data_IF_507665711350
#
_entry.id   IF_507665711350
#
_cell.length_a   1.000
_cell.length_b   1.000
_cell.length_c   1.000
_cell.angle_alpha   90.00
_cell.angle_beta   90.00
_cell.angle_gamma   90.00
#
_symmetry.space_group_name_H-M   'P 1'
#
loop_
_entity.id
_entity.type
_entity.pdbx_description
1 polymer ?
#
# COMPACT_ATOMS: atom_id res chain seq x y z
N UNK A 1 24.90 1.23 -6.98
CA UNK A 1 24.06 0.51 -5.89
C UNK A 1 25.00 0.40 -5.02
N UNK A 2 24.15 0.03 -4.06
CA UNK A 2 24.54 -0.88 -2.71
C UNK A 2 24.19 -2.00 -2.14
N UNK A 3 24.75 -2.84 -2.25
CA UNK A 3 24.89 -4.11 -2.39
C UNK A 3 24.75 -4.83 -0.87
N UNK A 4 23.84 -4.69 0.11
CA UNK A 4 23.81 -5.68 1.34
C UNK A 4 24.25 -7.12 1.27
N UNK A 5 24.69 -7.82 0.13
CA UNK A 5 25.37 -9.07 0.01
C UNK A 5 26.93 -8.62 0.25
N UNK A 6 27.58 -7.64 0.23
CA UNK A 6 28.73 -7.78 0.68
C UNK A 6 29.22 -7.28 1.80
N UNK A 7 28.12 -7.10 2.56
CA UNK A 7 28.11 -7.05 3.63
C UNK A 7 28.95 -8.39 4.84
N UNK A 8 30.03 -7.91 5.53
CA UNK A 8 30.47 -8.88 6.61
C UNK A 8 29.70 -8.98 7.87
N UNK A 9 29.61 -10.38 7.69
CA UNK A 9 28.09 -11.49 8.20
C UNK A 9 29.27 -10.96 10.07
N UNK A 10 30.51 -10.70 10.45
CA UNK A 10 30.63 -10.56 11.77
C UNK A 10 30.59 -8.89 12.07
N UNK A 11 30.25 -8.05 10.98
CA UNK A 11 30.14 -6.91 11.57
C UNK A 11 28.69 -6.57 12.70
N UNK A 12 28.28 -5.24 13.60
CA UNK A 12 27.43 -5.55 14.23
C UNK A 12 25.90 -5.04 13.51
N UNK A 13 26.35 -4.02 12.54
CA UNK A 13 25.45 -3.49 11.82
C UNK A 13 25.96 -2.72 10.59
N UNK A 14 25.53 -2.86 9.57
CA UNK A 14 25.13 -1.53 8.26
C UNK A 14 24.64 -0.73 7.98
N UNK A 15 25.37 0.31 8.11
CA UNK A 15 25.09 2.39 8.04
C UNK A 15 25.08 2.12 6.29
N UNK A 16 24.36 2.88 5.87
CA UNK A 16 23.98 3.09 4.59
C UNK A 16 23.43 4.49 4.91
N UNK A 17 23.74 5.67 4.31
CA UNK A 17 22.98 7.27 4.42
C UNK A 17 23.36 7.88 2.96
N UNK A 18 22.39 8.42 2.29
CA UNK A 18 22.58 9.14 1.20
C UNK A 18 21.53 10.63 1.73
N UNK A 19 22.16 11.80 1.60
CA UNK A 19 21.85 12.66 2.21
C UNK A 19 21.82 13.60 0.63
N UNK A 20 20.56 14.91 0.51
CA UNK A 20 21.24 15.53 -0.56
C UNK A 20 21.11 15.53 -2.24
N UNK A 21 21.24 13.75 -2.37
CA UNK A 21 21.62 13.32 -3.32
C UNK A 21 20.67 13.22 -4.74
N UNK A 22 21.05 13.62 -5.97
CA UNK A 22 20.12 14.12 -6.81
C UNK A 22 20.25 12.62 -8.08
N UNK A 23 19.76 12.30 -8.18
CA UNK A 23 18.83 10.89 -9.21
C UNK A 23 18.60 11.41 -10.66
N UNK A 24 19.20 11.30 -11.73
CA UNK A 24 19.31 12.08 -12.76
C UNK A 24 19.18 11.20 -13.96
N UNK A 25 18.54 11.59 -15.20
CA UNK A 25 18.54 11.01 -16.24
C UNK A 25 18.44 9.50 -16.11
N UNK A 26 17.24 9.00 -15.88
CA UNK A 26 17.35 7.14 -15.59
C UNK A 26 18.03 6.49 -15.18
N UNK A 27 19.03 6.90 -13.76
CA UNK A 27 19.75 6.66 -12.87
C UNK A 27 18.95 5.60 -12.05
N UNK A 28 19.73 4.51 -11.84
CA UNK A 28 19.20 4.01 -10.62
C UNK A 28 20.04 3.66 -9.57
N UNK A 29 19.26 3.94 -8.24
CA UNK A 29 19.45 3.50 -6.75
C UNK A 29 19.09 2.62 -6.58
N UNK A 30 19.66 0.96 -6.71
CA UNK A 30 19.41 0.19 -6.12
C UNK A 30 20.12 -0.26 -4.53
N UNK A 31 19.07 -0.77 -3.63
CA UNK A 31 19.55 -1.26 -2.85
C UNK A 31 18.87 -2.77 -2.47
N UNK A 32 20.36 -3.74 -2.70
CA UNK A 32 20.04 -5.33 -2.79
C UNK A 32 20.26 -5.56 -1.45
N UNK A 33 18.92 -6.25 -0.91
CA UNK A 33 19.14 -7.19 0.17
C UNK A 33 19.70 -9.11 0.00
N UNK A 34 18.78 -9.72 0.68
CA UNK A 34 19.09 -11.01 0.52
C UNK A 34 18.07 -12.20 0.30
N UNK A 35 18.16 -13.63 -0.11
CA UNK A 35 16.89 -13.87 0.18
C UNK A 35 16.49 -14.10 1.26
N UNK A 36 15.74 -14.63 1.78
CA UNK A 36 15.15 -14.58 3.00
C UNK A 36 15.74 -15.90 4.38
N UNK A 37 16.43 -17.00 3.79
CA UNK A 37 17.42 -17.60 4.43
C UNK A 37 18.46 -16.91 5.30
N UNK A 38 19.14 -16.23 4.11
CA UNK A 38 20.31 -15.27 4.58
C UNK A 38 20.05 -14.15 5.28
N UNK A 39 19.08 -13.45 4.64
CA UNK A 39 18.60 -12.44 5.46
C UNK A 39 19.22 -12.69 7.17
N UNK A 40 18.38 -13.69 7.43
CA UNK A 40 18.21 -14.36 9.14
C UNK A 40 19.68 -14.50 9.59
N UNK A 41 20.49 -14.50 8.82
CA UNK A 41 22.31 -14.76 9.69
C UNK A 41 22.52 -13.72 9.24
N UNK A 42 22.42 -12.50 8.63
CA UNK A 42 23.33 -11.33 8.87
C UNK A 42 23.11 -10.15 10.06
N UNK A 43 23.83 -9.38 10.02
CA UNK A 43 23.60 -8.22 10.94
C UNK A 43 22.19 -7.17 10.49
N UNK A 44 21.62 -6.25 11.06
CA UNK A 44 20.90 -5.32 10.82
C UNK A 44 21.33 -4.36 9.98
N UNK A 45 20.88 -4.07 9.04
CA UNK A 45 21.33 -2.97 8.04
C UNK A 45 20.00 -1.45 8.37
N UNK A 46 20.82 -0.43 8.62
CA UNK A 46 19.92 1.19 8.64
C UNK A 46 20.28 1.55 7.31
N UNK A 47 19.59 1.84 6.16
CA UNK A 47 19.57 2.69 4.90
C UNK A 47 18.77 3.77 5.53
N UNK A 48 19.50 5.27 5.30
CA UNK A 48 18.39 6.14 5.39
C UNK A 48 18.81 6.95 4.08
N UNK A 49 17.99 7.56 3.63
CA UNK A 49 17.58 8.66 2.68
C UNK A 49 16.72 9.59 2.53
N UNK A 50 17.51 10.61 2.68
CA UNK A 50 17.06 12.01 3.24
C UNK A 50 17.20 13.24 1.94
N UNK A 51 16.34 13.87 1.71
CA UNK A 51 16.55 15.09 0.59
C UNK A 51 17.55 14.53 -0.41
N UNK A 52 16.57 13.62 -0.75
CA UNK A 52 17.00 13.08 -2.07
C UNK A 52 15.89 13.46 -3.45
N UNK A 53 16.74 14.46 -4.26
CA UNK A 53 16.43 14.70 -5.42
C UNK A 53 16.34 13.53 -6.76
N UNK A 54 14.91 13.04 -7.14
CA UNK A 54 14.90 12.18 -8.59
C UNK A 54 14.55 13.23 -9.72
N UNK A 55 15.17 12.94 -10.53
CA UNK A 55 14.59 13.57 -11.91
C UNK A 55 15.12 12.76 -13.17
N UNK A 56 13.77 11.78 -13.18
CA UNK A 56 14.30 10.74 -14.24
C UNK A 56 14.72 9.56 -13.46
N UNK A 57 15.15 9.37 -12.28
CA UNK A 57 15.94 8.10 -11.50
C UNK A 57 15.08 7.61 -10.39
N UNK A 58 14.91 6.47 -10.65
CA UNK A 58 14.43 5.24 -9.92
C UNK A 58 15.52 4.92 -8.48
N UNK A 59 14.48 4.84 -7.37
CA UNK A 59 14.98 4.04 -6.15
C UNK A 59 14.90 2.58 -6.79
N UNK A 60 15.07 1.84 -6.05
CA UNK A 60 15.01 -0.10 -5.85
C UNK A 60 15.38 -0.39 -4.71
N UNK A 61 14.30 -1.02 -3.94
CA UNK A 61 14.59 -2.00 -2.86
C UNK A 61 14.21 -3.14 -3.18
N UNK A 62 15.41 -4.51 -3.04
CA UNK A 62 14.80 -5.36 -3.50
C UNK A 62 15.32 -6.33 -2.56
N UNK A 63 14.74 -7.86 -2.40
CA UNK A 63 14.77 -8.79 -1.83
C UNK A 63 14.29 -8.37 0.19
N UNK A 64 14.83 -9.39 0.68
CA UNK A 64 14.77 -9.68 2.00
C UNK A 64 15.68 -8.71 2.90
N UNK A 65 15.15 -8.00 3.86
CA UNK A 65 15.88 -6.80 4.63
C UNK A 65 16.43 -7.77 5.84
N UNK A 66 18.14 -7.82 6.54
CA UNK A 66 17.82 -8.62 7.05
C UNK A 66 17.39 -7.89 8.97
N UNK A 67 17.08 -9.02 9.68
CA UNK A 67 16.17 -8.93 10.92
C UNK A 67 16.70 -7.49 11.53
N UNK A 68 15.33 -6.80 11.78
CA UNK A 68 15.40 -5.99 13.35
C UNK A 68 16.51 -4.23 11.76
N UNK A 69 16.23 -4.38 11.31
CA UNK A 69 16.99 -3.41 9.87
C UNK A 69 16.08 -2.41 10.13
N UNK A 70 16.31 -1.31 9.46
CA UNK A 70 15.22 0.04 9.52
C UNK A 70 15.71 0.79 7.64
N UNK A 71 14.42 1.19 7.01
CA UNK A 71 14.66 1.98 5.49
C UNK A 71 14.43 3.08 5.95
N UNK A 72 14.34 4.36 5.95
CA UNK A 72 14.07 5.37 5.94
C UNK A 72 14.26 6.32 4.60
N UNK A 73 13.24 6.71 3.56
CA UNK A 73 12.96 7.67 3.14
C UNK A 73 12.46 8.89 3.58
N UNK A 74 13.22 10.08 3.77
CA UNK A 74 12.53 11.23 4.51
C UNK A 74 12.57 12.36 3.24
N UNK A 75 11.78 13.72 3.29
CA UNK A 75 11.83 14.75 2.94
C UNK A 75 12.38 14.88 1.56
N UNK A 76 11.90 13.85 0.75
CA UNK A 76 12.58 13.50 -1.02
C UNK A 76 11.13 14.02 -1.97
N UNK A 77 12.07 14.54 -3.44
CA UNK A 77 10.93 14.68 -4.13
C UNK A 77 11.10 13.78 -5.59
N UNK A 78 10.88 13.20 -5.81
CA UNK A 78 10.69 11.44 -6.72
C UNK A 78 9.89 11.54 -7.69
N UNK A 79 10.48 12.57 -9.01
CA UNK A 79 10.06 12.39 -10.40
C UNK A 79 10.20 11.72 -11.26
N UNK A 80 9.29 10.59 -12.00
CA UNK A 80 9.80 9.91 -12.94
C UNK A 80 8.76 9.86 -13.96
N UNK A 81 9.12 9.39 -15.08
CA UNK A 81 8.25 9.12 -16.90
C UNK A 81 8.22 8.06 -16.66
N UNK A 82 7.46 7.42 -18.03
CA UNK A 82 7.90 6.57 -18.86
C UNK A 82 8.98 6.63 -19.99
N UNK A 83 8.93 8.02 -20.38
CA UNK A 83 9.57 8.03 -21.68
C UNK A 83 11.19 8.21 -20.66
N UNK A 84 11.54 8.64 -19.57
CA UNK A 84 12.84 9.24 -19.03
C UNK A 84 13.55 7.91 -17.80
N UNK A 85 12.31 6.56 -17.46
CA UNK A 85 12.98 5.68 -17.24
C UNK A 85 13.64 4.61 -17.78
N UNK A 86 14.64 4.13 -17.19
CA UNK A 86 15.50 2.99 -17.61
C UNK A 86 15.23 1.36 -16.60
N UNK A 87 14.39 1.62 -15.56
CA UNK A 87 13.60 0.19 -15.45
C UNK A 87 12.80 -0.64 -16.18
N UNK A 88 13.49 -1.76 -15.89
CA UNK A 88 12.88 -2.93 -16.94
C UNK A 88 12.38 -3.76 -15.83
N UNK A 89 10.95 -3.78 -15.79
CA UNK A 89 10.49 -4.85 -15.40
C UNK A 89 10.88 -5.93 -15.66
N UNK A 90 11.20 -7.12 -14.59
CA UNK A 90 11.34 -8.65 -14.73
C UNK A 90 10.25 -9.57 -14.33
N UNK A 91 9.16 -9.16 -14.02
CA UNK A 91 7.77 -10.20 -13.57
C UNK A 91 7.78 -10.84 -15.00
N UNK A 92 7.45 -12.41 -14.94
CA UNK A 92 7.19 -13.25 -16.10
C UNK A 92 5.60 -13.39 -16.71
N UNK A 93 6.03 -13.25 -17.80
CA UNK A 93 4.46 -12.62 -18.82
C UNK A 93 4.39 -11.42 -19.00
N UNK A 94 5.33 -10.56 -18.13
CA UNK A 94 5.01 -9.09 -18.42
C UNK A 94 6.07 -8.68 -19.21
N UNK A 95 6.72 -9.04 -19.65
CA UNK A 95 8.05 -9.04 -20.84
C UNK A 95 7.66 -7.89 -21.67
N UNK A 96 8.09 -6.82 -21.67
CA UNK A 96 7.87 -5.64 -22.97
C UNK A 96 7.07 -4.47 -21.98
N UNK A 97 6.08 -4.85 -20.95
CA UNK A 97 5.77 -3.55 -20.02
C UNK A 97 6.78 -2.49 -19.73
N UNK A 98 6.42 -0.84 -20.55
CA UNK A 98 7.26 -0.03 -20.07
C UNK A 98 6.56 0.90 -18.78
N UNK A 99 7.58 1.13 -17.80
CA UNK A 99 6.95 1.79 -16.71
C UNK A 99 7.79 3.28 -16.04
N UNK A 100 7.17 3.91 -15.46
CA UNK A 100 8.07 4.94 -15.31
C UNK A 100 8.28 5.36 -13.73
N UNK A 101 8.52 4.14 -13.18
CA UNK A 101 8.68 4.22 -11.73
C UNK A 101 9.52 5.26 -10.83
N UNK A 102 9.14 5.81 -9.87
CA UNK A 102 9.90 6.85 -8.75
C UNK A 102 10.25 5.77 -7.86
N UNK A 103 9.64 4.73 -7.04
CA UNK A 103 10.27 3.66 -6.37
C UNK A 103 9.98 2.43 -6.88
N UNK A 104 10.41 1.36 -6.60
CA UNK A 104 10.65 0.11 -6.90
C UNK A 104 10.77 -0.54 -5.68
N UNK A 105 9.31 -1.76 -5.35
CA UNK A 105 9.67 -2.81 -4.56
C UNK A 105 9.86 -3.75 -4.95
N UNK A 106 10.98 -4.81 -5.00
CA UNK A 106 11.18 -6.21 -5.42
C UNK A 106 11.76 -7.08 -4.97
N UNK A 107 10.39 -7.77 -4.91
CA UNK A 107 10.50 -9.19 -3.69
C UNK A 107 10.82 -8.93 -2.72
N UNK A 108 10.42 -7.66 -1.56
CA UNK A 108 11.04 -6.98 -0.47
C UNK A 108 10.20 -7.68 0.38
N UNK A 109 10.93 -8.28 1.32
CA UNK A 109 10.60 -9.06 2.26
C UNK A 109 11.09 -8.51 3.68
N UNK A 110 9.89 -7.68 4.78
CA UNK A 110 10.72 -7.15 5.88
C UNK A 110 10.06 -8.10 6.78
N UNK A 111 11.37 -8.53 7.78
CA UNK A 111 11.56 -9.33 8.97
C UNK A 111 12.03 -8.63 10.34
N UNK A 112 11.08 -8.85 11.03
CA UNK A 112 11.02 -7.24 12.28
C UNK A 112 11.43 -6.26 11.99
N UNK A 113 11.60 -5.75 10.22
CA UNK A 113 12.05 -4.48 9.67
C UNK A 113 11.08 -3.15 9.61
N UNK A 114 11.97 -2.05 9.81
CA UNK A 114 11.07 -0.82 9.57
C UNK A 114 11.06 -0.67 8.35
N UNK A 115 10.09 -0.38 7.29
CA UNK A 115 10.27 0.71 6.01
C UNK A 115 9.30 1.98 6.18
N UNK A 116 10.10 3.21 6.04
CA UNK A 116 9.63 4.33 6.58
C UNK A 116 9.70 5.29 5.35
N UNK A 117 8.44 5.85 4.89
CA UNK A 117 8.58 6.94 4.10
C UNK A 117 7.61 8.08 4.70
N UNK A 118 8.30 9.14 4.74
CA UNK A 118 7.85 10.21 5.11
C UNK A 118 7.84 11.89 4.48
N UNK A 119 7.04 12.55 4.64
CA UNK A 119 7.39 14.22 3.90
C UNK A 119 7.83 13.95 2.57
N UNK A 120 7.70 12.90 1.59
CA UNK A 120 7.64 12.78 0.21
C UNK A 120 6.79 12.93 -0.52
N UNK A 121 7.48 13.51 -2.27
CA UNK A 121 6.65 13.66 -3.03
C UNK A 121 7.21 12.78 -4.11
N UNK A 122 5.91 11.94 -4.58
CA UNK A 122 6.42 11.26 -5.62
C UNK A 122 5.35 11.56 -6.84
N UNK A 123 5.95 11.60 -8.26
CA UNK A 123 5.37 12.34 -9.61
C UNK A 123 5.36 11.20 -10.68
N UNK A 124 4.99 10.67 -11.16
CA UNK A 124 5.00 9.91 -12.09
C UNK A 124 4.41 10.20 -13.42
N UNK A 125 4.69 10.35 -14.72
CA UNK A 125 4.15 10.99 -15.31
C UNK A 125 4.50 9.65 -16.76
N UNK A 126 3.15 9.68 -17.66
CA UNK A 126 2.85 8.79 -18.65
C UNK A 126 1.99 7.81 -18.50
N UNK A 127 1.19 7.46 -20.11
CA UNK A 127 -0.11 6.45 -20.27
C UNK A 127 0.25 5.61 -19.38
N UNK A 128 1.20 4.79 -19.03
CA UNK A 128 1.12 3.60 -17.71
C UNK A 128 2.17 3.95 -16.54
N UNK A 129 2.26 4.93 -16.35
CA UNK A 129 3.14 5.19 -14.95
C UNK A 129 2.33 4.77 -13.77
N UNK A 130 3.69 3.85 -13.28
CA UNK A 130 3.47 3.36 -11.90
C UNK A 130 3.95 4.33 -10.81
N UNK A 131 3.70 5.17 -9.67
CA UNK A 131 4.87 5.56 -9.12
C UNK A 131 5.50 4.62 -8.27
N UNK A 132 5.35 3.99 -7.64
CA UNK A 132 5.48 2.59 -7.19
C UNK A 132 5.20 1.39 -7.75
N UNK A 133 6.54 1.32 -8.48
CA UNK A 133 6.06 -0.24 -9.02
C UNK A 133 6.27 -1.37 -8.04
N UNK A 134 5.43 -3.19 -7.70
CA UNK A 134 5.82 -4.06 -7.03
C UNK A 134 6.06 -5.00 -7.86
N UNK A 135 7.14 -5.96 -7.26
CA UNK A 135 7.51 -6.91 -8.26
C UNK A 135 7.72 -8.60 -7.92
N UNK A 136 7.05 -9.20 -7.60
CA UNK A 136 7.68 -10.51 -6.88
C UNK A 136 6.79 -10.44 -5.75
N UNK A 137 6.32 -9.65 -5.36
CA UNK A 137 5.63 -9.62 -4.20
C UNK A 137 6.24 -8.17 -3.45
N UNK A 138 5.56 -7.85 -1.93
CA UNK A 138 5.65 -7.39 -1.07
C UNK A 138 5.69 -7.86 0.35
N UNK A 139 6.40 -8.48 1.24
CA UNK A 139 5.67 -8.69 2.70
C UNK A 139 6.27 -8.57 3.67
N UNK A 140 5.53 -7.97 4.81
CA UNK A 140 5.55 -7.22 6.01
C UNK A 140 5.06 -8.35 6.90
N UNK A 141 6.60 -8.89 7.48
CA UNK A 141 6.39 -10.17 8.21
C UNK A 141 7.03 -9.46 10.08
N UNK A 142 6.62 -10.65 10.70
CA UNK A 142 7.62 -10.83 12.06
C UNK A 142 7.76 -9.04 12.56
N UNK A 143 6.02 -8.77 13.03
CA UNK A 143 6.41 -7.71 14.01
C UNK A 143 6.99 -6.55 13.04
N UNK A 144 6.81 -6.65 12.05
CA UNK A 144 7.77 -5.65 10.70
C UNK A 144 6.55 -4.26 10.94
N UNK A 145 7.30 -3.19 10.21
CA UNK A 145 6.05 -2.07 10.09
C UNK A 145 6.46 -1.80 8.51
N UNK A 146 5.47 -1.22 7.84
CA UNK A 146 5.69 -0.37 6.44
C UNK A 146 4.62 0.56 6.51
N UNK A 147 5.55 1.92 6.77
CA UNK A 147 4.61 3.34 7.14
C UNK A 147 5.05 3.76 5.80
N UNK A 148 4.19 4.54 5.61
CA UNK A 148 4.18 6.28 4.85
C UNK A 148 3.24 7.24 5.12
N UNK A 149 3.92 8.20 5.71
CA UNK A 149 3.26 9.30 6.19
C UNK A 149 3.39 10.70 5.90
N UNK A 150 2.76 11.60 5.45
CA UNK A 150 2.87 12.88 4.87
C UNK A 150 3.10 12.95 3.54
N UNK A 151 2.70 12.12 2.63
CA UNK A 151 3.20 12.20 1.54
C UNK A 151 2.07 12.12 0.27
N UNK A 152 2.85 12.75 -0.60
CA UNK A 152 2.45 12.94 -1.83
C UNK A 152 2.40 12.43 -2.96
N UNK A 153 1.42 11.60 -3.81
CA UNK A 153 1.61 10.76 -4.94
C UNK A 153 0.59 10.89 -5.48
N UNK A 154 1.37 11.31 -7.23
CA UNK A 154 0.36 11.74 -7.96
C UNK A 154 1.31 10.65 -9.11
N UNK A 155 0.28 9.92 -9.58
CA UNK A 155 0.51 9.20 -10.92
C UNK A 155 -0.37 9.32 -12.51
N UNK A 156 -0.49 8.95 -13.81
CA UNK A 156 -1.59 8.85 -14.45
C UNK A 156 -2.21 7.50 -14.14
N UNK A 157 -1.41 6.70 -13.68
CA UNK A 157 -2.59 5.32 -14.12
C UNK A 157 -2.66 4.75 -12.75
N UNK A 158 -1.37 4.37 -11.59
CA UNK A 158 -1.55 3.33 -10.55
C UNK A 158 -0.86 4.05 -9.76
N UNK A 159 -0.92 4.50 -8.34
CA UNK A 159 0.08 5.06 -7.09
C UNK A 159 1.32 3.61 -7.03
N UNK A 160 0.66 2.65 -6.75
CA UNK A 160 1.18 1.34 -6.04
C UNK A 160 0.60 0.07 -7.22
N UNK A 161 1.39 0.13 -7.76
CA UNK A 161 0.92 -0.91 -8.96
C UNK A 161 2.07 -2.53 -8.80
N UNK A 162 1.42 -3.22 -8.00
CA UNK A 162 2.04 -5.25 -8.26
C UNK A 162 1.59 -6.19 -9.62
N UNK A 163 2.95 -5.66 -10.45
CA UNK A 163 2.67 -6.99 -11.42
C UNK A 163 2.97 -8.12 -11.53
N UNK A 164 1.61 -9.04 -11.28
CA UNK A 164 1.41 -10.16 -10.88
C UNK A 164 2.05 -10.44 -9.72
N UNK A 165 1.80 -9.53 -8.96
CA UNK A 165 2.42 -9.68 -7.21
C UNK A 165 1.87 -9.48 -5.95
N UNK A 166 1.78 -10.10 -4.96
CA UNK A 166 0.61 -10.42 -3.96
C UNK A 166 1.45 -9.23 -2.72
N UNK A 167 0.71 -8.91 -2.05
CA UNK A 167 0.76 -7.79 -0.56
C UNK A 167 0.52 -9.10 0.68
N UNK A 168 1.22 -9.37 1.42
CA UNK A 168 1.50 -9.91 2.47
C UNK A 168 1.65 -9.18 4.01
N UNK A 169 0.72 -9.27 4.86
CA UNK A 169 1.12 -8.33 6.28
C UNK A 169 0.74 -9.42 6.95
N UNK A 170 1.48 -9.95 8.21
CA UNK A 170 1.65 -11.12 8.22
C UNK A 170 2.35 -10.88 10.07
N UNK A 171 2.27 -11.96 11.03
CA UNK A 171 2.70 -12.18 11.95
C UNK A 171 3.07 -10.80 13.32
N UNK A 172 1.77 -10.36 13.27
CA UNK A 172 1.46 -9.28 14.46
C UNK A 172 2.22 -7.48 13.92
N UNK A 173 2.45 -7.92 12.06
CA UNK A 173 2.81 -6.77 11.34
C UNK A 173 2.10 -5.33 11.23
N UNK A 174 2.13 -4.39 11.36
CA UNK A 174 1.63 -3.21 10.33
C UNK A 174 2.11 -2.88 8.86
N UNK A 175 1.04 -2.56 7.65
CA UNK A 175 1.38 -1.87 7.03
C UNK A 175 0.54 -0.82 6.61
N UNK A 176 0.79 0.28 6.99
CA UNK A 176 0.11 2.01 7.21
C UNK A 176 0.44 2.74 6.46
N UNK A 177 -0.78 3.73 5.66
CA UNK A 177 -0.55 4.93 4.84
C UNK A 177 -1.55 5.60 5.63
N UNK A 178 -0.40 6.87 6.00
CA UNK A 178 -1.41 7.94 6.85
C UNK A 178 -0.82 9.68 6.03
N UNK A 179 -2.12 10.54 6.49
CA UNK A 179 -1.86 11.55 6.45
C UNK A 179 -1.22 12.32 4.60
N UNK A 180 -1.59 10.84 3.79
CA UNK A 180 -0.97 11.27 2.81
C UNK A 180 -2.31 12.04 1.86
N UNK A 181 -1.85 11.99 0.47
CA UNK A 181 -2.56 12.54 -0.84
C UNK A 181 -2.46 11.76 -2.15
N UNK A 182 -3.27 10.91 -2.30
CA UNK A 182 -3.09 10.14 -3.52
C UNK A 182 -3.83 10.24 -4.92
N UNK A 183 -3.16 10.49 -5.74
CA UNK A 183 -3.83 10.84 -7.02
C UNK A 183 -3.62 9.98 -8.28
N UNK A 184 -4.39 9.46 -8.49
CA UNK A 184 -4.48 8.86 -9.98
C UNK A 184 -5.80 8.73 -10.72
N UNK A 185 -5.84 10.04 -11.25
CA UNK A 185 -6.59 10.52 -12.06
C UNK A 185 -6.21 10.18 -13.95
N UNK A 186 -7.18 8.53 -14.51
CA UNK A 186 -7.39 8.54 -15.35
C UNK A 186 -9.00 8.41 -15.80
N UNK A 187 -9.12 7.92 -17.09
CA UNK A 187 -10.11 8.18 -17.88
C UNK A 187 -10.35 6.74 -18.10
N UNK A 188 -9.24 5.87 -17.90
CA UNK A 188 -9.82 3.90 -17.50
C UNK A 188 -10.36 3.76 -16.58
N UNK A 189 -11.03 2.81 -17.01
CA UNK A 189 -11.71 2.04 -16.01
C UNK A 189 -10.48 0.91 -15.65
N UNK A 190 -10.58 0.41 -14.26
CA UNK A 190 -9.57 -0.87 -13.96
C UNK A 190 -8.09 -0.01 -13.46
N UNK A 191 -8.21 1.01 -12.88
CA UNK A 191 -6.72 2.02 -12.87
C UNK A 191 -7.04 2.34 -11.53
N UNK A 192 -6.02 1.53 -10.25
CA UNK A 192 -6.24 1.88 -8.66
C UNK A 192 -5.10 2.48 -8.16
N UNK A 193 -5.25 2.89 -6.73
CA UNK A 193 -4.59 3.28 -5.90
C UNK A 193 -3.39 2.04 -5.70
N UNK A 194 -3.81 0.71 -4.96
CA UNK A 194 -2.99 -0.01 -4.69
C UNK A 194 -3.56 -1.14 -5.39
N UNK A 195 -2.89 -1.64 -6.20
CA UNK A 195 -3.33 -3.37 -7.10
C UNK A 195 -2.41 -4.53 -6.85
N UNK A 196 -3.24 -5.19 -6.40
CA UNK A 196 -1.76 -6.30 -6.14
C UNK A 196 -3.09 -7.86 -7.04
N UNK A 197 -2.29 -9.09 -6.75
CA UNK A 197 -3.37 -9.89 -7.36
C UNK A 197 -3.82 -10.93 -5.98
N UNK A 198 -2.47 -11.31 -5.07
CA UNK A 198 -2.99 -11.61 -3.66
C UNK A 198 -3.00 -10.63 -2.24
N UNK A 199 -4.02 -10.33 -1.88
CA UNK A 199 -3.70 -9.33 -0.69
C UNK A 199 -4.42 -10.13 0.49
N UNK A 200 -3.06 -10.51 1.65
CA UNK A 200 -3.11 -11.05 3.15
C UNK A 200 -2.84 -10.70 3.72
N UNK A 201 -3.91 -10.66 5.25
CA UNK A 201 -3.89 -10.02 6.54
C UNK A 201 -3.94 -10.61 7.14
N UNK A 202 -2.92 -11.59 8.26
CA UNK A 202 -2.71 -12.83 9.02
C UNK A 202 -2.38 -12.32 10.50
N UNK A 203 -2.82 -13.56 11.43
CA UNK A 203 -1.89 -13.61 12.56
C UNK A 203 -1.67 -12.33 13.51
N UNK A 204 -3.09 -11.65 13.75
CA UNK A 204 -2.73 -9.99 14.51
C UNK A 204 -2.28 -9.05 13.75
N UNK A 205 -2.37 -9.28 12.41
CA UNK A 205 -1.77 -7.96 12.00
C UNK A 205 -2.66 -6.86 10.91
N UNK A 206 -2.24 -5.59 10.69
CA UNK A 206 -2.91 -4.78 10.42
C UNK A 206 -2.99 -4.50 9.28
N UNK A 207 -3.94 -4.07 8.24
CA UNK A 207 -3.96 -2.63 6.86
C UNK A 207 -4.23 -2.15 7.13
N UNK A 208 -3.98 -0.41 7.36
CA UNK A 208 -4.76 0.48 7.34
C UNK A 208 -4.61 1.59 6.64
N UNK A 209 -5.44 2.31 6.48
CA UNK A 209 -5.60 3.60 5.66
C UNK A 209 -6.55 4.85 6.64
N UNK A 210 -5.57 5.98 7.30
CA UNK A 210 -5.52 6.74 8.14
C UNK A 210 -5.63 8.08 7.73
N UNK A 211 -6.46 9.24 7.74
CA UNK A 211 -6.14 10.64 7.19
C UNK A 211 -5.21 10.42 6.13
N UNK A 212 -5.73 9.94 5.53
CA UNK A 212 -5.15 10.17 3.65
C UNK A 212 -6.81 10.80 2.45
N UNK A 213 -6.30 11.78 1.39
CA UNK A 213 -6.93 11.99 0.73
C UNK A 213 -6.99 11.62 -0.43
N UNK A 214 -7.38 10.44 -1.62
CA UNK A 214 -7.41 9.60 -2.73
C UNK A 214 -8.58 10.46 -3.33
N UNK A 215 -7.85 11.16 -4.53
CA UNK A 215 -8.38 11.45 -5.92
C UNK A 215 -7.89 9.97 -6.94
N UNK A 216 -8.93 9.20 -7.13
CA UNK A 216 -8.85 7.82 -8.15
C UNK A 216 -10.09 7.96 -9.14
N UNK A 217 -9.65 7.09 -10.09
CA UNK A 217 -10.60 6.83 -11.72
C UNK A 217 -11.29 5.91 -11.01
N UNK A 218 -11.09 4.71 -10.29
CA UNK A 218 -11.71 3.58 -10.01
C UNK A 218 -11.44 3.25 -8.57
N UNK A 219 -10.32 2.50 -8.40
CA UNK A 219 -10.57 1.92 -6.90
C UNK A 219 -9.34 2.40 -5.95
N UNK A 220 -9.57 2.46 -4.59
CA UNK A 220 -8.32 2.20 -3.81
C UNK A 220 -7.56 1.11 -3.54
N UNK A 221 -8.14 -0.09 -3.04
CA UNK A 221 -7.56 -0.95 -3.09
C UNK A 221 -8.22 -2.11 -3.79
N UNK A 222 -7.41 -2.86 -5.20
CA UNK A 222 -8.01 -3.42 -6.15
C UNK A 222 -7.16 -5.07 -5.88
N UNK A 223 -7.75 -6.17 -5.42
CA UNK A 223 -7.05 -7.28 -5.72
C UNK A 223 -7.68 -8.32 -6.92
N UNK A 224 -7.45 -9.44 -6.80
CA UNK A 224 -8.06 -10.52 -7.35
C UNK A 224 -9.00 -11.22 -6.09
N UNK A 225 -8.08 -11.56 -4.56
CA UNK A 225 -8.18 -12.03 -4.19
C UNK A 225 -7.75 -11.06 -2.59
N UNK A 226 -8.93 -11.14 -1.56
CA UNK A 226 -8.51 -10.27 -0.39
C UNK A 226 -9.33 -11.56 1.12
N UNK A 227 -7.75 -11.47 1.49
CA UNK A 227 -8.05 -12.63 2.89
C UNK A 227 -8.07 -11.60 4.54
N UNK A 228 -8.35 -11.74 5.09
CA UNK A 228 -8.23 -11.40 6.57
C UNK A 228 -8.10 -12.07 7.52
N UNK A 229 -7.24 -12.53 8.65
CA UNK A 229 -7.50 -14.20 9.16
C UNK A 229 -6.80 -13.80 10.55
N UNK A 230 -6.79 -14.78 11.29
CA UNK A 230 -5.87 -14.98 12.67
C UNK A 230 -6.15 -13.76 13.89
N UNK A 231 -7.47 -13.13 13.61
CA UNK A 231 -7.58 -11.80 14.40
C UNK A 231 -7.28 -11.19 13.85
N UNK A 232 -6.70 -10.73 12.37
CA UNK A 232 -5.99 -9.34 11.96
C UNK A 232 -7.17 -8.52 11.47
N UNK A 233 -6.40 -7.50 11.58
CA UNK A 233 -7.45 -6.05 10.48
C UNK A 233 -7.23 -5.48 9.70
N UNK A 234 -8.51 -4.66 9.07
CA UNK A 234 -8.34 -4.16 7.68
C UNK A 234 -9.26 -2.66 8.44
N UNK A 235 -8.64 -1.35 8.14
CA UNK A 235 -8.83 -0.42 8.63
C UNK A 235 -8.67 0.84 7.82
N UNK A 236 -10.12 1.82 7.27
CA UNK A 236 -10.22 2.99 6.89
C UNK A 236 -10.70 3.41 7.76
N UNK A 237 -10.19 4.90 8.24
CA UNK A 237 -10.37 5.81 9.09
C UNK A 237 -10.01 7.06 8.46
N UNK A 238 -11.08 8.45 8.82
CA UNK A 238 -10.87 9.85 8.66
C UNK A 238 -10.34 10.00 7.22
N UNK A 239 -10.66 9.21 6.15
CA UNK A 239 -10.00 9.46 4.73
C UNK A 239 -11.56 10.33 4.07
N UNK A 240 -10.88 10.73 2.95
CA UNK A 240 -11.68 11.50 2.00
C UNK A 240 -11.56 10.62 0.57
N UNK A 241 -12.30 9.79 0.13
CA UNK A 241 -12.61 8.76 -1.06
C UNK A 241 -13.11 9.41 -2.29
N UNK A 242 -12.56 9.96 -3.03
CA UNK A 242 -12.86 10.13 -4.70
C UNK A 242 -12.65 9.69 -5.04
N UNK A 243 -13.22 7.95 -5.33
CA UNK A 243 -13.51 7.13 -6.11
C UNK A 243 -14.66 6.38 -6.67
N UNK A 244 -14.65 5.78 -7.41
CA UNK A 244 -15.89 4.58 -7.77
C UNK A 244 -15.83 3.13 -6.65
N UNK A 245 -14.47 2.80 -6.43
CA UNK A 245 -14.61 1.72 -5.41
C UNK A 245 -13.36 1.83 -4.16
N UNK A 246 -13.68 2.35 -2.98
CA UNK A 246 -12.70 2.20 -1.61
C UNK A 246 -11.63 0.56 -1.87
N UNK A 247 -12.67 -0.52 -1.95
CA UNK A 247 -11.82 -2.02 -2.06
C UNK A 247 -12.58 -2.45 -3.48
N UNK A 248 -11.63 -2.85 -4.10
CA UNK A 248 -12.34 -3.70 -5.55
C UNK A 248 -11.66 -5.20 -5.84
N UNK A 249 -12.69 -6.50 -5.52
CA UNK A 249 -12.67 -7.88 -5.64
C UNK A 249 -12.90 -8.10 -6.90
N UNK A 250 -11.83 -9.00 -7.58
CA UNK A 250 -12.02 -9.08 -9.16
C UNK A 250 -12.79 -10.69 -9.29
N UNK A 251 -12.28 -11.57 -7.92
CA UNK A 251 -12.62 -13.21 -8.46
C UNK A 251 -14.02 -13.29 -7.38
N UNK A 252 -14.54 -13.75 -7.68
CA UNK A 252 -15.80 -14.38 -7.06
C UNK A 252 -15.56 -15.14 -5.75
N UNK A 253 -16.21 -15.16 -4.92
CA UNK A 253 -15.99 -15.57 -3.56
C UNK A 253 -14.30 -15.15 -3.24
N UNK A 254 -13.81 -14.09 -3.76
CA UNK A 254 -12.75 -13.88 -3.65
C UNK A 254 -12.02 -13.11 -2.24
N UNK A 255 -13.39 -13.01 -1.36
CA UNK A 255 -12.70 -12.29 0.07
C UNK A 255 -13.45 -12.88 1.17
N UNK A 256 -12.74 -12.83 2.03
CA UNK A 256 -12.52 -14.24 3.21
C UNK A 256 -11.85 -13.41 4.63
N UNK A 257 -12.89 -13.54 5.34
CA UNK A 257 -12.88 -12.84 6.69
C UNK A 257 -12.89 -14.35 7.86
N UNK A 258 -11.95 -14.19 8.39
CA UNK A 258 -11.91 -15.52 9.49
C UNK A 258 -11.26 -15.25 10.79
N UNK A 259 -11.82 -15.99 12.02
CA UNK A 259 -10.88 -16.27 13.22
C UNK A 259 -11.12 -14.99 13.90
N UNK A 260 -12.27 -14.33 13.60
CA UNK A 260 -12.84 -13.06 14.57
C UNK A 260 -11.34 -11.92 13.72
N UNK A 261 -11.58 -11.98 12.49
CA UNK A 261 -10.89 -11.35 11.92
C UNK A 261 -11.90 -9.85 11.56
N UNK A 262 -11.52 -8.17 11.61
CA UNK A 262 -12.17 -7.01 11.46
C UNK A 262 -11.96 -6.32 10.43
N UNK A 263 -13.14 -5.71 10.17
CA UNK A 263 -13.24 -4.68 9.12
C UNK A 263 -13.59 -3.40 9.60
N UNK A 264 -12.51 -2.09 10.04
CA UNK A 264 -13.18 -0.70 10.35
C UNK A 264 -13.31 0.09 9.51
N UNK A 265 -14.60 0.57 9.23
CA UNK A 265 -14.90 2.01 8.17
C UNK A 265 -15.47 3.08 9.00
N UNK A 266 -14.18 4.08 9.42
CA UNK A 266 -15.02 5.03 10.73
C UNK A 266 -14.53 6.42 10.01
N UNK A 267 -15.45 6.88 9.92
CA UNK A 267 -15.30 8.95 9.54
C UNK A 267 -14.86 8.73 8.38
N UNK A 268 -15.20 8.08 7.00
CA UNK A 268 -14.66 8.22 5.97
C UNK A 268 -15.89 9.12 5.10
N UNK A 269 -15.66 10.38 3.92
CA UNK A 269 -16.07 10.92 3.40
C UNK A 269 -15.75 10.19 2.05
N UNK A 270 -17.42 9.80 1.47
CA UNK A 270 -17.16 9.08 -0.23
C UNK A 270 -17.84 9.96 -1.08
N UNK A 271 -17.25 10.81 -1.91
CA UNK A 271 -17.13 11.27 -2.97
C UNK A 271 -17.54 10.75 -4.33
N UNK A 272 -17.70 11.30 -5.18
CA UNK A 272 -17.77 10.78 -7.00
C UNK A 272 -16.25 10.61 -7.25
N UNK A 273 -15.56 9.80 -7.78
CA UNK A 273 -14.51 9.72 -8.74
C UNK A 273 -14.29 10.79 -9.27
N UNK A 274 -13.26 11.33 -9.86
CA UNK A 274 -12.50 12.60 -10.35
C UNK A 274 -12.42 12.44 -11.77
N UNK A 275 -13.60 11.66 -12.85
CA UNK A 275 -14.12 10.81 -14.03
C UNK A 275 -15.23 10.24 -14.35
N UNK A 276 -15.81 9.80 -12.65
CA UNK A 276 -17.07 8.68 -12.70
C UNK A 276 -17.87 9.70 -11.91
N UNK A 277 -19.07 9.87 -12.92
CA UNK A 277 -20.40 10.02 -12.53
C UNK A 277 -21.19 8.57 -11.87
N UNK A 278 -20.77 7.81 -11.38
CA UNK A 278 -20.90 6.42 -10.75
C UNK A 278 -20.82 6.57 -9.47
N UNK A 279 -21.64 5.96 -9.25
CA UNK A 279 -22.07 6.03 -6.94
C UNK A 279 -20.26 5.67 -6.14
N UNK A 280 -20.26 6.35 -5.72
CA UNK A 280 -19.05 5.76 -4.93
C UNK A 280 -19.47 4.92 -3.43
N UNK A 281 -18.68 3.71 -4.08
CA UNK A 281 -19.17 2.60 -2.60
C UNK A 281 -18.03 2.45 -2.08
N UNK A 282 -18.15 1.42 -0.76
CA UNK A 282 -17.09 0.89 -0.51
C UNK A 282 -16.71 -0.33 -0.74
N UNK A 283 -17.42 -1.21 -1.70
CA UNK A 283 -16.79 -2.15 -2.53
C UNK A 283 -17.76 -2.63 -3.84
N UNK A 284 -17.30 -3.60 -4.71
CA UNK A 284 -18.19 -3.84 -5.69
C UNK A 284 -18.83 -5.01 -5.17
N UNK A 285 -20.02 -5.32 -6.01
CA UNK A 285 -20.59 -6.73 -5.86
C UNK A 285 -19.78 -8.02 -5.83
N UNK A 286 -19.63 -8.41 -4.79
CA UNK A 286 -18.62 -9.27 -4.50
C UNK A 286 -19.34 -10.70 -3.22
N UNK A 287 -18.76 -11.86 -4.25
CA UNK A 287 -19.52 -12.83 -2.59
C UNK A 287 -18.31 -13.32 -1.96
N UNK A 288 -18.94 -14.20 -1.10
CA UNK A 288 -18.16 -14.91 -0.29
C UNK A 288 -18.14 -16.39 0.49
N UNK A 289 -17.27 -16.73 0.50
CA UNK A 289 -17.29 -18.38 0.86
C UNK A 289 -18.15 -18.70 1.81
N UNK A 290 -18.81 -19.55 2.31
CA UNK A 290 -19.28 -19.77 3.00
C UNK A 290 -19.06 -20.14 4.37
N UNK A 291 -17.47 -20.21 4.71
CA UNK A 291 -16.67 -20.02 6.05
C UNK A 291 -16.46 -18.60 6.51
N UNK A 292 -16.26 -17.62 5.68
CA UNK A 292 -16.66 -16.48 5.66
C UNK A 292 -17.24 -15.52 7.22
N UNK A 293 -16.89 -14.96 7.73
CA UNK A 293 -17.31 -14.40 9.16
C UNK A 293 -16.66 -13.03 9.41
N UNK A 294 -16.98 -12.46 8.48
CA UNK A 294 -16.57 -10.93 8.66
C UNK A 294 -17.23 -9.95 9.90
N UNK A 295 -16.65 -9.35 11.01
CA UNK A 295 -16.90 -8.65 11.82
C UNK A 295 -16.28 -6.86 11.47
N UNK A 296 -17.79 -6.97 10.99
CA UNK A 296 -17.60 -5.07 10.38
C UNK A 296 -18.12 -3.94 11.22
N UNK A 297 -17.70 -3.21 11.20
CA UNK A 297 -17.98 -1.66 11.73
C UNK A 297 -17.77 -0.37 11.12
N UNK A 298 -19.01 0.26 11.22
CA UNK A 298 -19.16 1.48 10.86
C UNK A 298 -19.68 2.58 11.68
N UNK A 299 -18.48 3.62 11.37
CA UNK A 299 -18.98 4.96 11.84
C UNK A 299 -18.81 6.22 11.42
N UNK A 300 -20.02 7.36 11.86
CA UNK A 300 -19.57 8.50 11.08
C UNK A 300 -19.22 8.56 9.59
N UNK A 301 -19.34 7.59 8.29
CA UNK A 301 -19.13 7.66 7.44
C UNK A 301 -20.13 8.62 6.44
N UNK A 302 -19.83 9.71 5.82
CA UNK A 302 -20.52 10.00 4.70
C UNK A 302 -20.59 9.42 3.37
N UNK A 303 -21.33 9.63 2.58
CA UNK A 303 -21.55 9.16 1.18
C UNK A 303 -22.21 9.88 0.06
N UNK A 304 -21.27 10.76 -0.53
CA UNK A 304 -22.21 11.81 -1.31
C UNK A 304 -22.90 12.79 -0.65
N UNK A 305 -22.48 13.29 0.34
CA UNK A 305 -22.66 14.57 1.36
C UNK A 305 -23.64 13.94 2.54
N UNK A 306 -23.99 12.93 2.30
CA UNK A 306 -25.18 12.20 3.52
C UNK A 306 -24.42 11.39 4.02
N UNK A 307 -25.08 11.38 5.39
CA UNK A 307 -24.21 10.48 6.07
C UNK A 307 -25.15 9.13 6.20
N UNK A 308 -24.13 8.44 5.95
CA UNK A 308 -24.55 7.03 5.57
C UNK A 308 -25.38 5.45 6.82
N UNK A 309 -26.42 5.85 6.52
CA UNK A 309 -27.41 5.04 7.52
C UNK A 309 -27.58 3.47 7.04
N UNK A 310 -27.54 2.78 5.95
CA UNK A 310 -27.63 1.69 5.46
C UNK A 310 -26.40 1.27 4.78
N UNK A 311 -25.49 0.75 5.59
CA UNK A 311 -24.54 -0.06 4.69
C UNK A 311 -24.04 -0.29 3.28
N UNK A 312 -25.30 -1.25 3.31
CA UNK A 312 -25.97 -2.16 2.67
C UNK A 312 -26.19 -1.33 0.88
N UNK A 313 -27.11 -0.38 1.01
CA UNK A 313 -27.76 0.77 0.21
C UNK A 313 -26.71 1.27 -0.22
N UNK A 314 -26.12 2.24 0.49
CA UNK A 314 -25.55 3.56 0.29
C UNK A 314 -23.89 2.96 -0.02
N UNK A 315 -23.28 2.36 0.56
CA UNK A 315 -22.08 1.85 -0.08
C UNK A 315 -22.12 0.17 -0.36
N UNK A 316 -23.33 -0.48 -0.56
CA UNK A 316 -22.83 -1.81 -1.29
C UNK A 316 -21.69 -3.08 -0.13
N UNK A 317 -22.17 -2.62 0.68
CA UNK A 317 -21.53 -3.65 1.82
C UNK A 317 -22.52 -5.03 2.39
N UNK A 318 -22.60 -6.22 1.82
CA UNK A 318 -23.54 -7.04 1.45
C UNK A 318 -23.46 -7.95 2.79
N UNK A 319 -22.28 -7.61 3.65
CA UNK A 319 -22.50 -8.39 5.14
C UNK A 319 -22.61 -7.73 6.09
N UNK A 320 -23.53 -7.66 7.23
CA UNK A 320 -24.17 -7.31 8.15
C UNK A 320 -22.68 -6.34 8.74
N UNK A 321 -23.57 -5.06 9.21
CA UNK A 321 -22.69 -3.86 9.45
C UNK A 321 -23.13 -3.63 11.06
N UNK A 322 -21.98 -3.88 11.87
CA UNK A 322 -22.62 -3.19 13.13
C UNK A 322 -22.42 -1.65 13.29
N UNK A 323 -23.24 -0.99 13.12
CA UNK A 323 -23.53 0.41 12.96
C UNK A 323 -23.21 1.15 14.66
N UNK A 324 -22.13 2.14 14.49
CA UNK A 324 -22.17 2.40 15.79
C UNK A 324 -22.57 4.36 16.17
N UNK A 325 -22.83 5.39 16.88
CA UNK A 325 -22.78 6.27 17.14
C UNK A 325 -21.99 7.30 16.51
N UNK A 326 -21.65 8.09 16.48
CA UNK A 326 -20.78 9.38 16.42
C UNK A 326 -20.23 10.09 17.53
N UNK A 327 -18.62 9.76 17.89
CA UNK A 327 -18.30 9.80 18.69
C UNK A 327 -18.24 8.72 20.10
N UNK A 328 -18.64 7.59 19.64
CA UNK A 328 -18.65 6.76 20.31
C UNK A 328 -17.71 5.51 20.47
N UNK A 329 -16.50 5.73 21.00
CA UNK A 329 -15.33 4.36 21.47
C UNK A 329 -15.39 3.51 21.62
N UNK A 330 -15.88 2.34 21.06
CA UNK A 330 -15.45 1.10 21.57
C UNK A 330 -13.92 0.24 21.34
N UNK A 331 -13.61 -0.61 22.22
CA UNK A 331 -12.44 -1.64 21.87
C UNK A 331 -12.44 -2.06 20.42
N UNK A 332 -13.77 -2.62 20.48
CA UNK A 332 -13.78 -3.34 19.31
C UNK A 332 -14.12 -2.56 17.64
N UNK A 333 -14.44 -1.46 17.99
CA UNK A 333 -14.08 -0.55 17.00
C UNK A 333 -13.05 0.86 16.68
N UNK A 334 -12.05 0.13 17.65
CA UNK A 334 -10.57 1.00 17.86
C UNK A 334 -10.23 2.62 17.64
N UNK A 335 -10.57 2.78 19.10
CA UNK A 335 -9.86 3.93 18.93
C UNK A 335 -8.44 4.19 19.01
N UNK A 336 -7.49 4.54 18.55
CA UNK A 336 -6.80 5.11 18.53
C UNK A 336 -6.86 6.34 18.35
N UNK A 337 -6.98 7.43 19.67
CA UNK A 337 -6.61 8.44 19.61
C UNK A 337 -5.31 9.16 19.02
N UNK A 338 -5.39 10.05 17.97
CA UNK A 338 -4.49 10.42 17.58
C UNK A 338 -3.06 10.95 18.37
#
# INVERSE_FOLDING_TARGET
SVDLRLMDAFADALNVTLRHCVLAGGAQLRIGGFSESTARLMPHAFVNMTNVTSLEGTIVLHGAMPPNSSVLLANSTLHATVGGSKYVPTTPGRAGSRYGPALVLDGVRLLSTRFVMTRSTLVCGGGSCAAILVERGLSVNLSSVFYMDNCAVMSRTHVMHGLASDLRVAGGSVFSIQNSSWSAPSINFYRGACVFEVVSVSGGSVLQFVFNTFRLSFAMLMAATLSVTGGSWLVHRNNEFRTAYVVYVAKENGVAFRDRSVWSILYNSLMYGSYSSYDAHMTNDWSQPSDSSPIIYGVCNEARGSPVTRYQDDLNIESPVTVLECGVCTVDAVCFAA
#
